data_IF_589062933702
#
_entry.id   IF_589062933702
#
_cell.length_a   1.000
_cell.length_b   1.000
_cell.length_c   1.000
_cell.angle_alpha   90.00
_cell.angle_beta   90.00
_cell.angle_gamma   90.00
#
_symmetry.space_group_name_H-M   'P 1'
#
loop_
_entity.id
_entity.type
_entity.pdbx_description
1 polymer ?
#
# COMPACT_ATOMS: atom_id res chain seq x y z
N UNK A 1 0.78 9.76 7.33
CA UNK A 1 1.50 10.09 9.23
C UNK A 1 2.21 9.09 9.35
N UNK A 2 3.50 9.66 10.81
CA UNK A 2 4.81 8.95 10.59
C UNK A 2 4.61 7.88 11.89
N UNK A 3 4.73 6.63 11.94
CA UNK A 3 4.44 5.61 12.43
C UNK A 3 5.85 4.83 12.89
N UNK A 4 6.30 4.75 14.36
CA UNK A 4 7.71 4.12 14.80
C UNK A 4 8.53 4.17 14.15
N UNK A 5 9.50 4.97 15.19
CA UNK A 5 10.57 4.52 14.80
C UNK A 5 11.93 4.92 13.63
N UNK A 6 11.46 4.46 12.14
CA UNK A 6 12.23 4.95 11.52
C UNK A 6 11.42 4.56 9.54
N UNK A 7 10.24 4.31 9.76
CA UNK A 7 9.52 4.17 8.44
C UNK A 7 8.24 4.76 7.79
N UNK A 8 8.33 4.74 6.55
CA UNK A 8 6.92 5.25 5.99
C UNK A 8 5.77 3.94 6.21
N UNK A 9 4.70 4.16 5.88
CA UNK A 9 3.45 3.15 6.75
C UNK A 9 2.54 3.45 5.17
N UNK A 10 2.25 2.11 4.86
CA UNK A 10 0.98 2.20 3.63
C UNK A 10 -0.17 2.05 4.84
N UNK A 11 -1.79 3.19 4.48
CA UNK A 11 -2.45 2.71 5.24
C UNK A 11 -3.19 2.08 3.71
N UNK A 12 -4.37 1.49 3.88
CA UNK A 12 -5.85 1.19 3.52
C UNK A 12 -6.77 1.76 3.72
N UNK A 13 -7.70 2.73 2.93
CA UNK A 13 -8.96 3.02 3.80
C UNK A 13 -9.94 2.86 2.55
N UNK A 14 -11.51 2.89 2.38
CA UNK A 14 -12.12 2.83 2.03
C UNK A 14 -12.61 4.45 1.53
N UNK A 15 -12.50 4.50 0.27
CA UNK A 15 -12.88 5.77 -0.27
C UNK A 15 -14.70 6.12 -0.37
N UNK A 16 -15.03 7.33 -0.57
CA UNK A 16 -16.63 7.57 -0.35
C UNK A 16 -16.99 8.70 -1.57
N UNK A 17 -15.70 9.55 -1.99
CA UNK A 17 -15.49 10.47 -3.04
C UNK A 17 -14.39 10.31 -3.65
N UNK A 18 -14.95 10.39 -5.04
CA UNK A 18 -13.31 10.45 -5.68
C UNK A 18 -13.20 11.90 -6.03
N UNK A 19 -12.08 12.29 -6.63
CA UNK A 19 -11.63 13.65 -7.18
C UNK A 19 -10.34 13.47 -7.80
N UNK A 20 -10.25 15.07 -8.40
CA UNK A 20 -9.15 14.77 -9.61
C UNK A 20 -7.18 14.64 -8.95
N UNK A 21 -7.34 14.49 -7.99
CA UNK A 21 -6.10 14.10 -6.63
C UNK A 21 -5.87 12.76 -6.74
N UNK A 22 -6.45 11.46 -7.10
CA UNK A 22 -6.70 10.35 -7.36
C UNK A 22 -6.11 10.00 -8.59
N UNK A 23 -5.50 8.93 -8.93
CA UNK A 23 -5.06 8.09 -9.81
C UNK A 23 -5.99 6.72 -9.68
N UNK A 24 -6.54 6.20 -10.80
CA UNK A 24 -7.58 5.42 -10.51
C UNK A 24 -7.08 4.28 -11.58
N UNK A 25 -6.77 3.07 -10.63
CA UNK A 25 -5.98 2.01 -11.19
C UNK A 25 -7.50 0.41 -11.03
N UNK A 26 -8.03 0.14 -12.66
CA UNK A 26 -9.12 -1.21 -12.13
C UNK A 26 -8.67 -2.41 -12.46
N UNK A 27 -9.02 -3.56 -11.63
CA UNK A 27 -8.48 -4.84 -12.18
C UNK A 27 -9.18 -5.51 -11.72
N UNK A 28 -9.96 -6.42 -12.13
CA UNK A 28 -11.15 -7.90 -11.97
C UNK A 28 -12.01 -7.37 -11.05
N UNK A 29 -12.36 -6.27 -11.51
CA UNK A 29 -13.68 -5.25 -10.81
C UNK A 29 -13.27 -4.68 -9.63
N UNK A 30 -11.94 -4.69 -9.31
CA UNK A 30 -11.87 -3.91 -7.54
C UNK A 30 -10.70 -2.72 -8.45
N UNK A 31 -11.32 -1.62 -8.01
CA UNK A 31 -10.71 0.04 -8.31
C UNK A 31 -9.79 0.23 -6.78
N UNK A 32 -8.57 0.72 -7.69
CA UNK A 32 -7.23 1.05 -6.54
C UNK A 32 -7.40 2.77 -6.94
N UNK A 33 -7.40 3.49 -5.28
CA UNK A 33 -7.83 4.70 -5.55
C UNK A 33 -6.07 5.31 -4.83
N UNK A 34 -5.26 6.35 -5.38
CA UNK A 34 -3.75 6.23 -5.52
C UNK A 34 -3.72 7.71 -5.46
N UNK A 35 -3.41 8.68 -4.83
CA UNK A 35 -3.29 10.17 -4.66
C UNK A 35 -2.17 10.05 -5.57
N UNK A 36 -2.28 11.19 -6.60
CA UNK A 36 -1.05 11.29 -7.39
C UNK A 36 0.28 12.00 -6.85
N UNK A 37 0.16 12.48 -5.48
CA UNK A 37 1.69 12.96 -5.12
C UNK A 37 2.41 11.58 -4.65
N UNK A 38 1.71 10.71 -4.37
CA UNK A 38 2.08 9.54 -3.98
C UNK A 38 2.78 8.71 -5.06
N UNK A 39 2.53 8.42 -6.20
CA UNK A 39 2.79 7.35 -7.33
C UNK A 39 4.23 7.51 -7.13
N UNK A 40 5.02 8.16 -7.40
CA UNK A 40 6.38 8.06 -7.13
C UNK A 40 6.85 7.42 -6.10
N UNK A 41 6.71 6.93 -4.74
CA UNK A 41 6.59 6.16 -3.53
C UNK A 41 6.06 4.65 -3.87
N UNK A 42 5.20 4.87 -5.05
CA UNK A 42 4.18 3.14 -4.91
C UNK A 42 4.38 2.31 -5.92
N UNK A 43 5.14 3.45 -6.93
CA UNK A 43 5.13 3.07 -8.30
C UNK A 43 6.01 1.65 -8.54
N UNK A 44 5.81 0.39 -9.14
CA UNK A 44 5.94 -0.87 -8.87
C UNK A 44 5.57 -1.72 -7.81
N UNK A 45 5.00 -1.20 -7.26
CA UNK A 45 4.44 -2.00 -5.49
C UNK A 45 3.52 -3.45 -6.36
N UNK A 46 3.86 -4.70 -5.52
CA UNK A 46 2.78 -5.06 -6.11
C UNK A 46 2.03 -5.65 -4.99
N UNK A 47 0.68 -5.42 -4.82
CA UNK A 47 -0.20 -5.53 -3.56
C UNK A 47 -0.82 -6.58 -3.88
N UNK A 48 -0.65 -7.99 -2.71
CA UNK A 48 -1.30 -9.46 -3.02
C UNK A 48 -2.24 -9.62 -1.56
N UNK A 49 -3.45 -10.08 -1.77
CA UNK A 49 -3.99 -10.09 -0.61
C UNK A 49 -3.85 -12.31 -0.04
N UNK A 50 -3.42 -12.00 0.67
CA UNK A 50 -3.18 -13.56 1.57
C UNK A 50 -4.17 -14.08 2.31
N UNK A 51 -4.47 -15.28 2.14
CA UNK A 51 -5.54 -16.19 3.98
C UNK A 51 -4.45 -17.37 4.24
N UNK A 52 -4.40 -16.99 5.13
CA UNK A 52 -3.52 -18.31 5.90
C UNK A 52 -4.54 -18.17 7.57
N UNK A 53 -4.85 -19.22 7.44
CA UNK A 53 -6.15 -20.15 8.10
C UNK A 53 -6.97 -19.20 8.17
N UNK A 54 -7.45 -18.50 9.58
CA UNK A 54 -8.65 -17.07 9.67
C UNK A 54 -8.03 -16.18 9.73
N UNK A 55 -6.69 -16.16 9.67
CA UNK A 55 -6.00 -14.59 8.84
C UNK A 55 -6.31 -14.19 7.48
N UNK A 56 -6.38 -12.60 7.57
CA UNK A 56 -6.32 -12.31 5.95
C UNK A 56 -5.78 -10.97 6.55
N UNK A 57 -5.29 -10.73 5.03
CA UNK A 57 -4.17 -9.46 4.98
C UNK A 57 -3.84 -9.06 3.35
N UNK A 58 -3.41 -7.92 3.79
CA UNK A 58 -2.87 -7.43 2.53
C UNK A 58 -1.40 -7.82 2.74
N UNK A 59 -0.81 -7.74 1.78
CA UNK A 59 0.83 -7.44 1.83
C UNK A 59 1.29 -6.63 0.34
N UNK A 60 2.22 -5.94 0.58
CA UNK A 60 2.46 -5.00 0.09
C UNK A 60 4.24 -5.01 -0.04
N UNK A 61 4.59 -5.59 -1.73
CA UNK A 61 6.00 -5.87 -1.94
C UNK A 61 6.40 -4.90 -2.69
N UNK A 62 7.13 -3.90 -2.51
CA UNK A 62 7.99 -3.07 -3.44
C UNK A 62 9.56 -4.10 -3.96
N UNK A 63 9.84 -3.31 -5.04
CA UNK A 63 11.00 -4.09 -5.79
C UNK A 63 11.60 -3.37 -5.09
N UNK A 64 11.85 -2.10 -4.44
CA UNK A 64 12.96 -1.16 -3.93
C UNK A 64 13.54 -1.46 -2.33
N UNK A 65 12.22 -1.91 -1.56
CA UNK A 65 12.20 -2.08 -0.21
C UNK A 65 12.93 -3.32 0.23
N UNK A 66 13.88 -3.02 0.94
CA UNK A 66 14.68 -4.48 1.24
C UNK A 66 14.27 -4.90 2.80
N UNK A 67 13.72 -4.38 3.80
CA UNK A 67 12.91 -4.97 4.70
C UNK A 67 11.68 -4.43 5.26
N UNK A 68 11.18 -5.55 5.58
CA UNK A 68 9.62 -5.04 5.67
C UNK A 68 9.69 -5.28 7.37
N UNK A 69 8.89 -4.37 8.56
CA UNK A 69 9.05 -5.21 9.79
C UNK A 69 8.11 -6.10 9.89
N UNK A 70 7.99 -7.31 10.61
CA UNK A 70 7.42 -8.52 10.61
C UNK A 70 5.83 -8.13 11.00
N UNK A 71 5.48 -7.46 11.41
CA UNK A 71 4.44 -6.49 11.90
C UNK A 71 3.46 -6.15 10.46
N UNK A 72 3.81 -5.72 9.44
CA UNK A 72 3.60 -5.68 8.26
C UNK A 72 3.04 -4.31 7.86
N UNK A 73 2.90 -3.69 9.18
CA UNK A 73 2.63 -2.18 9.43
C UNK A 73 3.37 -0.98 8.80
N UNK A 74 4.74 -1.11 7.87
CA UNK A 74 5.80 -0.10 7.94
C UNK A 74 6.81 -0.60 7.30
N UNK A 75 8.09 0.09 6.95
CA UNK A 75 8.57 -0.22 5.68
C UNK A 75 9.72 0.84 5.73
N UNK A 76 10.48 0.86 5.35
CA UNK A 76 12.17 1.76 5.23
C UNK A 76 12.68 1.94 3.40
N UNK A 77 13.28 3.03 2.50
CA UNK A 77 13.34 3.27 1.72
C UNK A 77 14.86 3.26 2.02
N UNK A 78 15.81 2.59 1.02
CA UNK A 78 17.27 2.35 1.36
C UNK A 78 17.13 3.85 0.31
#
# INVERSE_FOLDING_TARGET
MKSGCLGSSYNISKIYKNDLSYLVFSRDNINIFVIHKFIQFIDGIKIDYIKEGLNRRFTFEHPKIVRSCKCGESFVFI
#
